data_IF_551781397680
#
_entry.id   IF_551781397680
#
_cell.length_a   1.000
_cell.length_b   1.000
_cell.length_c   1.000
_cell.angle_alpha   90.00
_cell.angle_beta   90.00
_cell.angle_gamma   90.00
#
_symmetry.space_group_name_H-M   'P 1'
#
loop_
_entity.id
_entity.type
_entity.pdbx_description
1 polymer ?
#
# COMPACT_ATOMS: atom_id res chain seq x y z
N UNK A 1 -2.16 -12.02 4.34
CA UNK A 1 -1.06 -11.63 3.34
C UNK A 1 -2.43 -11.60 1.78
N UNK A 2 -2.46 -10.67 1.08
CA UNK A 2 -3.43 -10.57 0.31
C UNK A 2 -2.13 -9.92 -1.47
N UNK A 3 -2.38 -11.39 -2.01
CA UNK A 3 -1.91 -11.31 -3.73
C UNK A 3 -2.71 -10.24 -4.49
N UNK A 4 -2.23 -8.74 -4.24
CA UNK A 4 -3.08 -8.24 -5.64
C UNK A 4 -2.66 -8.47 -6.77
N UNK A 5 -1.40 -9.11 -7.39
CA UNK A 5 -1.73 -9.89 -8.79
C UNK A 5 -2.76 -10.70 -9.04
N UNK A 6 -3.78 -11.73 -8.35
CA UNK A 6 -4.76 -12.74 -8.61
C UNK A 6 -5.83 -11.65 -8.28
N UNK A 7 -6.27 -10.53 -7.82
CA UNK A 7 -7.44 -9.90 -7.87
C UNK A 7 -7.86 -9.06 -9.21
N UNK A 8 -9.44 -8.91 -9.13
CA UNK A 8 -9.57 -8.49 -10.46
C UNK A 8 -10.30 -6.56 -9.83
N UNK A 9 -9.83 -5.54 -10.08
CA UNK A 9 -9.82 -4.76 -9.03
C UNK A 9 -9.91 -3.91 -10.22
N UNK A 10 -11.14 -2.77 -10.51
CA UNK A 10 -11.91 -1.56 -11.28
C UNK A 10 -10.68 -0.89 -10.87
N UNK A 11 -10.65 0.27 -11.79
CA UNK A 11 -9.87 1.70 -11.00
C UNK A 11 -10.68 2.35 -10.75
N UNK A 12 -10.76 3.11 -9.77
CA UNK A 12 -11.60 4.25 -9.40
C UNK A 12 -12.12 5.41 -10.29
N UNK A 13 -13.26 5.08 -10.63
CA UNK A 13 -13.84 5.71 -12.02
C UNK A 13 -14.35 7.50 -11.53
N UNK A 14 -13.88 7.70 -10.75
CA UNK A 14 -14.07 9.39 -10.06
C UNK A 14 -15.51 9.74 -10.05
N UNK A 15 -16.20 8.81 -9.98
CA UNK A 15 -18.03 8.95 -10.24
C UNK A 15 -18.58 9.99 -9.00
N UNK A 16 -17.78 9.84 -7.86
CA UNK A 16 -17.96 10.47 -6.48
C UNK A 16 -19.27 9.73 -5.83
N UNK A 17 -20.06 8.61 -6.37
CA UNK A 17 -20.73 7.74 -5.79
C UNK A 17 -20.24 8.03 -4.08
N UNK A 18 -19.01 7.59 -3.58
CA UNK A 18 -18.78 7.67 -2.26
C UNK A 18 -19.42 8.89 -1.49
N UNK A 19 -19.16 9.85 -2.07
CA UNK A 19 -19.77 11.41 -1.95
C UNK A 19 -20.93 11.60 -0.85
N UNK A 20 -21.91 10.70 -1.54
CA UNK A 20 -22.97 10.86 -1.06
C UNK A 20 -23.95 9.10 -0.40
N UNK A 21 -22.85 8.61 -0.31
CA UNK A 21 -23.25 6.74 0.16
C UNK A 21 -22.42 6.65 1.30
N UNK A 22 -21.67 7.90 2.62
CA UNK A 22 -21.29 7.17 3.25
C UNK A 22 -19.78 6.61 3.31
N UNK A 23 -18.97 6.64 2.00
CA UNK A 23 -18.04 6.75 2.15
C UNK A 23 -17.76 5.48 1.33
N UNK A 24 -18.96 4.57 0.80
CA UNK A 24 -18.95 3.18 0.52
C UNK A 24 -18.83 3.29 -1.15
N UNK A 25 -17.56 2.39 -1.77
CA UNK A 25 -17.67 2.49 -3.06
C UNK A 25 -19.00 1.70 -4.12
N UNK A 26 -19.04 2.02 -5.46
CA UNK A 26 -20.51 1.74 -6.16
C UNK A 26 -19.51 0.77 -7.07
N UNK A 27 -18.41 0.22 -7.03
CA UNK A 27 -18.05 -0.92 -7.78
C UNK A 27 -18.24 -1.86 -6.76
N UNK A 28 -18.86 -3.54 -7.43
CA UNK A 28 -18.36 -4.11 -6.40
C UNK A 28 -17.45 -5.48 -7.05
N UNK A 29 -16.19 -5.75 -6.56
CA UNK A 29 -15.15 -6.32 -7.36
C UNK A 29 -14.55 -6.91 -6.13
N UNK A 30 -13.16 -7.56 -6.14
CA UNK A 30 -12.26 -8.13 -5.09
C UNK A 30 -11.80 -6.98 -4.15
N UNK A 31 -12.19 -5.19 -4.35
CA UNK A 31 -11.79 -4.37 -3.32
C UNK A 31 -12.36 -4.69 -1.73
N UNK A 32 -13.52 -5.11 -2.13
CA UNK A 32 -14.13 -5.40 -1.16
C UNK A 32 -13.95 -6.45 0.10
N UNK A 33 -13.31 -7.40 -0.50
CA UNK A 33 -12.54 -8.29 0.72
C UNK A 33 -10.87 -7.06 1.45
N UNK A 34 -9.98 -6.48 0.47
CA UNK A 34 -9.75 -5.60 1.26
C UNK A 34 -9.61 -4.16 1.90
N UNK A 35 -11.07 -3.89 1.73
CA UNK A 35 -11.86 -2.53 2.55
C UNK A 35 -11.68 -3.36 3.94
N UNK A 36 -12.51 -4.48 3.70
CA UNK A 36 -12.68 -5.59 5.20
C UNK A 36 -11.63 -5.88 5.66
N UNK A 37 -10.16 -6.44 5.22
CA UNK A 37 -8.96 -6.31 5.96
C UNK A 37 -8.29 -4.92 6.12
N UNK A 38 -8.57 -3.91 5.56
CA UNK A 38 -8.13 -2.58 6.29
C UNK A 38 -8.75 -2.43 7.46
N UNK A 39 -10.09 -2.81 7.61
CA UNK A 39 -10.73 -2.35 8.53
C UNK A 39 -10.74 -3.23 10.27
N UNK A 40 -10.36 -4.64 9.95
CA UNK A 40 -10.09 -5.61 10.27
C UNK A 40 -8.19 -5.36 11.29
N UNK A 41 -7.73 -4.77 10.47
CA UNK A 41 -5.80 -5.29 10.49
C UNK A 41 -5.68 -4.52 11.92
N UNK A 42 -4.47 -4.72 12.66
CA UNK A 42 -3.96 -4.03 13.49
C UNK A 42 -3.07 -3.11 12.98
N UNK A 43 -2.67 -4.13 11.52
CA UNK A 43 -1.23 -2.95 10.59
C UNK A 43 -1.48 -3.68 9.57
N UNK A 44 -0.50 -2.08 8.28
CA UNK A 44 -0.31 -2.85 7.17
C UNK A 44 1.43 -2.74 6.92
N UNK A 45 1.27 -3.49 5.76
CA UNK A 45 2.65 -3.64 5.38
C UNK A 45 1.99 -3.50 3.89
N UNK A 46 2.15 -2.46 2.90
CA UNK A 46 1.84 -2.39 1.63
C UNK A 46 3.47 -2.60 0.94
N UNK A 47 3.49 -3.88 0.01
CA UNK A 47 4.81 -4.49 -0.33
C UNK A 47 4.02 -4.49 -1.77
N UNK A 48 5.53 -4.20 -2.38
CA UNK A 48 5.15 -3.33 -4.04
C UNK A 48 6.40 -3.48 -4.69
N UNK A 49 6.66 -4.15 -6.07
CA UNK A 49 7.69 -4.14 -7.10
C UNK A 49 7.69 -2.52 -7.31
N UNK A 50 8.84 -1.64 -7.85
CA UNK A 50 9.26 -0.41 -8.59
C UNK A 50 8.87 -0.96 -9.73
N UNK A 51 8.15 -0.42 -10.55
CA UNK A 51 7.82 -0.36 -11.92
C UNK A 51 7.75 1.28 -12.06
N UNK A 52 8.64 1.57 -13.44
CA UNK A 52 8.54 3.21 -14.19
C UNK A 52 8.71 3.92 -12.85
N UNK A 53 9.32 4.00 -11.87
CA UNK A 53 9.47 4.56 -10.48
C UNK A 53 8.45 5.25 -9.68
N UNK A 54 7.55 4.20 -9.15
CA UNK A 54 5.82 3.96 -8.45
C UNK A 54 5.74 2.16 -7.78
N UNK A 55 5.59 2.17 -6.97
CA UNK A 55 4.42 1.13 -6.93
C UNK A 55 3.62 0.64 -8.01
N UNK A 56 3.85 -0.96 -8.03
CA UNK A 56 3.02 -1.61 -9.60
C UNK A 56 1.65 -0.82 -9.53
N UNK A 57 1.07 -0.67 -10.86
CA UNK A 57 -0.03 -0.53 -11.32
C UNK A 57 -1.31 -1.18 -10.44
N UNK A 58 -1.04 -2.78 -10.38
CA UNK A 58 -2.07 -3.36 -8.93
C UNK A 58 -2.19 -2.80 -7.76
N UNK A 59 -0.82 -2.19 -6.82
CA UNK A 59 -0.85 -1.72 -5.86
C UNK A 59 -1.50 -0.50 -5.61
N UNK A 60 -1.24 0.43 -6.77
CA UNK A 60 -2.17 1.57 -7.13
C UNK A 60 -3.45 1.79 -7.30
N UNK A 61 -3.91 0.88 -8.10
CA UNK A 61 -5.20 0.42 -7.90
C UNK A 61 -6.12 0.52 -6.61
N UNK A 62 -5.10 0.05 -5.44
CA UNK A 62 -5.90 -0.20 -4.26
C UNK A 62 -5.85 1.02 -3.46
N UNK A 63 -4.45 1.38 -3.57
CA UNK A 63 -4.32 3.09 -2.76
C UNK A 63 -5.14 3.82 -3.93
N UNK A 64 -5.69 4.33 -5.06
CA UNK A 64 -6.71 4.67 -5.66
C UNK A 64 -8.24 4.51 -4.94
N UNK A 65 -8.23 3.61 -4.72
CA UNK A 65 -9.75 3.17 -4.18
C UNK A 65 -9.93 3.27 -2.80
N UNK A 66 -9.16 3.53 -1.98
CA UNK A 66 -9.03 3.88 -0.54
C UNK A 66 -9.70 5.77 -0.59
N UNK A 67 -9.29 6.49 -2.02
CA UNK A 67 -10.46 7.45 -2.13
C UNK A 67 -11.87 7.24 -1.50
N UNK A 68 -12.63 6.19 -1.59
CA UNK A 68 -14.17 6.21 -0.54
C UNK A 68 -13.83 6.78 0.59
N UNK A 69 -12.92 6.28 1.51
CA UNK A 69 -12.54 6.74 3.18
C UNK A 69 -12.31 8.06 2.78
N UNK A 70 -11.55 8.73 1.95
CA UNK A 70 -11.19 10.26 2.31
C UNK A 70 -12.99 10.80 2.35
N UNK A 71 -14.16 10.35 1.81
CA UNK A 71 -14.98 11.27 2.24
C UNK A 71 -15.75 10.98 3.20
N UNK A 72 -15.18 10.23 3.93
CA UNK A 72 -15.99 9.84 5.63
C UNK A 72 -15.56 11.25 6.02
N UNK A 73 -16.59 12.01 6.87
CA UNK A 73 -16.41 13.16 7.77
C UNK A 73 -15.18 12.96 8.68
N UNK A 74 -14.92 11.91 9.03
CA UNK A 74 -13.89 11.61 10.14
C UNK A 74 -12.30 11.02 9.02
N UNK A 75 -11.92 11.38 7.95
CA UNK A 75 -11.26 10.30 7.30
C UNK A 75 -9.68 10.79 7.96
N UNK A 76 -9.01 11.46 8.64
CA UNK A 76 -7.87 11.85 9.17
C UNK A 76 -7.49 11.39 10.66
N UNK A 77 -9.15 10.70 10.88
CA UNK A 77 -9.20 9.58 12.02
C UNK A 77 -9.46 8.37 11.98
N UNK A 78 -9.84 8.11 11.02
CA UNK A 78 -10.67 6.96 10.44
C UNK A 78 -9.99 5.90 10.56
N UNK A 79 -8.15 5.46 11.00
CA UNK A 79 -7.57 4.73 10.88
C UNK A 79 -5.80 4.84 11.63
N UNK A 80 -6.41 6.07 12.25
CA UNK A 80 -5.55 6.66 14.06
C UNK A 80 -4.74 5.50 14.85
N UNK A 81 -5.33 4.47 14.81
CA UNK A 81 -4.91 3.66 15.98
C UNK A 81 -3.93 2.88 15.11
N UNK A 82 -4.18 2.33 14.16
CA UNK A 82 -3.51 1.94 12.86
C UNK A 82 -1.81 1.78 12.02
N UNK A 83 -1.38 1.26 12.11
CA UNK A 83 0.28 2.10 11.56
C UNK A 83 0.46 1.20 9.91
N UNK A 84 1.16 2.08 9.17
CA UNK A 84 1.28 1.44 7.88
C UNK A 84 2.59 1.66 7.39
N UNK A 85 3.41 0.52 6.82
CA UNK A 85 4.67 0.72 6.13
C UNK A 85 4.86 0.55 4.84
N UNK A 86 6.00 0.60 3.77
CA UNK A 86 5.93 -0.09 2.37
C UNK A 86 7.61 -0.54 2.97
N UNK A 87 7.33 -1.81 1.83
CA UNK A 87 8.30 -3.01 1.66
C UNK A 87 8.63 -2.28 0.09
N UNK A 88 9.64 -1.93 -0.53
CA UNK A 88 9.94 -1.52 -2.35
C UNK A 88 10.98 -2.33 -2.46
N UNK A 89 10.90 -3.43 -3.99
CA UNK A 89 11.73 -3.75 -4.64
C UNK A 89 12.11 -3.61 -5.69
N UNK A 90 13.29 -3.68 -5.97
CA UNK A 90 13.54 -3.25 -7.69
C UNK A 90 14.68 -3.94 -8.25
N UNK A 91 15.26 -3.48 -9.54
CA UNK A 91 16.13 -3.95 -9.96
C UNK A 91 17.41 -2.98 -9.44
N UNK A 92 17.78 -2.23 -10.60
CA UNK A 92 19.14 -1.50 -10.57
C UNK A 92 18.94 0.28 -10.47
N UNK A 93 18.03 0.86 -10.31
CA UNK A 93 17.37 1.92 -10.59
C UNK A 93 18.12 2.66 -8.69
N UNK A 94 18.63 3.82 -8.86
CA UNK A 94 18.91 4.57 -7.40
C UNK A 94 18.12 4.76 -6.39
N UNK A 95 17.66 4.44 -5.27
CA UNK A 95 17.01 4.69 -4.49
C UNK A 95 15.86 5.91 -5.09
N UNK A 96 16.83 7.72 -4.95
CA UNK A 96 16.36 8.13 -4.67
C UNK A 96 15.19 8.73 -5.96
N UNK A 97 15.69 7.92 -6.98
CA UNK A 97 14.77 8.06 -8.39
C UNK A 97 13.30 8.03 -7.88
N UNK A 98 13.06 7.34 -7.03
CA UNK A 98 11.28 6.95 -6.53
C UNK A 98 11.55 7.08 -4.92
N UNK A 99 12.11 7.55 -4.36
CA UNK A 99 11.83 7.76 -2.93
C UNK A 99 10.71 8.85 -2.83
N UNK A 100 10.39 9.82 -3.22
CA UNK A 100 9.61 10.66 -3.42
C UNK A 100 8.14 10.29 -4.09
N UNK A 101 8.25 9.17 -4.86
CA UNK A 101 6.81 8.48 -5.42
C UNK A 101 6.55 7.92 -3.78
N UNK A 102 6.92 6.50 -3.52
CA UNK A 102 7.07 5.74 -2.18
C UNK A 102 6.44 6.73 -1.33
N UNK A 103 6.92 8.21 -0.40
CA UNK A 103 6.67 8.99 0.66
C UNK A 103 5.10 9.41 0.18
N UNK A 104 5.28 9.28 -1.31
CA UNK A 104 3.56 10.21 -1.57
C UNK A 104 2.36 9.28 -1.76
N UNK A 105 3.08 7.76 -2.00
CA UNK A 105 1.99 6.54 -1.54
C UNK A 105 1.87 6.37 0.10
N UNK A 106 2.93 6.54 0.45
CA UNK A 106 2.93 6.85 2.40
C UNK A 106 1.60 7.35 2.52
N UNK A 107 1.86 9.38 2.16
CA UNK A 107 1.03 9.94 2.49
C UNK A 107 -0.16 9.71 2.32
N UNK A 108 -0.63 8.94 0.74
CA UNK A 108 -1.82 8.41 0.97
C UNK A 108 -2.67 7.62 1.90
N UNK A 109 -2.74 6.53 2.47
CA UNK A 109 -2.26 6.35 4.27
C UNK A 109 -2.83 7.20 5.12
N UNK A 110 -1.42 8.22 5.42
CA UNK A 110 -1.62 8.77 6.13
C UNK A 110 -2.93 10.09 6.61
N UNK A 111 -3.10 10.54 5.16
CA UNK A 111 -4.42 11.68 4.68
C UNK A 111 -5.39 10.21 5.49
N UNK A 112 -5.44 9.67 5.67
CA UNK A 112 -6.56 8.75 6.36
C UNK A 112 -6.40 7.79 7.89
N UNK A 113 -5.34 8.81 8.48
CA UNK A 113 -4.76 8.54 9.95
C UNK A 113 -4.11 7.55 10.02
N UNK A 114 -3.52 6.88 9.44
CA UNK A 114 -2.20 5.92 9.43
C UNK A 114 -1.49 6.66 9.81
N UNK A 115 -1.01 5.90 11.12
CA UNK A 115 0.58 6.36 11.85
C UNK A 115 1.26 5.88 10.42
N UNK A 116 2.36 6.51 10.52
CA UNK A 116 3.29 5.64 9.48
C UNK A 116 4.75 5.42 10.00
N UNK A 117 4.87 4.28 9.32
CA UNK A 117 6.22 3.45 9.79
C UNK A 117 7.71 3.82 8.65
N UNK A 118 8.28 2.46 8.70
CA UNK A 118 9.33 2.82 7.69
C UNK A 118 8.93 2.21 6.17
N UNK A 119 9.98 2.58 5.41
CA UNK A 119 9.98 2.26 3.96
C UNK A 119 11.05 1.76 3.69
N UNK A 120 11.05 0.63 3.45
CA UNK A 120 12.11 -0.76 3.41
C UNK A 120 12.52 -0.96 1.94
N UNK A 121 13.59 -0.12 1.37
CA UNK A 121 14.25 -0.53 -0.09
C UNK A 121 15.20 -1.49 -0.16
N UNK A 122 14.76 -2.81 -0.78
CA UNK A 122 15.26 -3.84 -1.27
C UNK A 122 15.78 -3.58 -2.98
N UNK A 123 17.34 -3.61 -2.73
CA UNK A 123 17.55 -3.31 -4.11
C UNK A 123 18.57 -4.60 -4.93
N UNK A 124 18.74 -4.41 -6.27
CA UNK A 124 19.26 -5.50 -6.92
C UNK A 124 18.45 -6.69 -6.81
N UNK A 125 17.22 -6.73 -6.92
CA UNK A 125 16.11 -7.86 -7.31
C UNK A 125 16.03 -8.14 -8.55
N UNK A 126 16.63 -8.02 -9.61
CA UNK A 126 16.53 -7.91 -11.20
C UNK A 126 15.97 -9.58 -11.80
N UNK A 127 16.10 -11.08 -11.28
CA UNK A 127 15.12 -11.55 -11.52
C UNK A 127 14.23 -12.71 -10.34
N UNK A 128 13.38 -13.28 -10.89
CA UNK A 128 12.78 -13.96 -9.56
C UNK A 128 13.73 -15.04 -9.15
N UNK A 129 13.07 -15.18 -7.78
CA UNK A 129 14.38 -15.63 -6.08
C UNK A 129 15.62 -14.67 -6.20
N UNK A 130 15.77 -13.83 -6.83
CA UNK A 130 17.12 -13.35 -6.12
C UNK A 130 17.16 -13.07 -4.99
N UNK A 131 16.10 -12.42 -4.32
CA UNK A 131 16.02 -11.78 -2.37
C UNK A 131 16.54 -13.32 -1.95
N UNK A 132 16.10 -14.52 -2.47
CA UNK A 132 16.09 -15.53 -1.13
C UNK A 132 17.52 -16.02 -1.33
N UNK A 133 18.91 -15.27 -1.74
CA UNK A 133 20.40 -15.79 -1.47
C UNK A 133 20.60 -13.87 -0.47
N UNK A 134 19.42 -13.39 0.22
CA UNK A 134 19.86 -12.07 0.34
C UNK A 134 19.40 -11.64 1.72
N UNK A 135 19.99 -12.57 2.89
CA UNK A 135 20.09 -12.60 4.18
C UNK A 135 19.17 -11.08 4.60
N UNK A 136 20.51 -9.97 4.44
CA UNK A 136 20.41 -8.83 5.11
C UNK A 136 19.14 -7.87 4.67
N UNK A 137 18.85 -8.41 3.30
CA UNK A 137 17.43 -7.73 2.93
C UNK A 137 16.35 -8.48 3.59
N UNK A 138 16.40 -9.66 3.82
CA UNK A 138 15.62 -10.98 4.28
C UNK A 138 15.16 -10.33 5.71
N UNK A 139 16.24 -9.91 6.03
CA UNK A 139 16.69 -9.32 7.73
C UNK A 139 15.45 -7.99 8.23
N UNK A 140 16.31 -7.18 7.09
CA UNK A 140 15.09 -5.57 6.85
C UNK A 140 13.95 -5.62 6.98
N UNK A 141 13.35 -7.18 6.19
CA UNK A 141 11.96 -7.00 6.14
C UNK A 141 11.45 -7.83 7.17
N UNK A 142 11.59 -8.24 7.90
CA UNK A 142 11.62 -9.45 9.28
C UNK A 142 11.42 -8.55 10.05
N UNK A 143 12.62 -7.69 10.48
CA UNK A 143 12.77 -6.94 11.97
C UNK A 143 11.27 -5.37 11.26
N UNK A 144 10.99 -5.16 10.10
CA UNK A 144 10.05 -4.08 9.98
C UNK A 144 8.79 -4.67 10.43
N UNK A 145 8.46 -6.15 10.23
CA UNK A 145 7.38 -6.93 10.75
C UNK A 145 7.48 -7.29 12.60
N UNK A 146 8.47 -7.19 12.97
CA UNK A 146 8.93 -7.15 14.63
C UNK A 146 8.62 -6.17 15.02
N UNK A 147 8.36 -5.19 14.37
CA UNK A 147 8.04 -3.55 15.06
C UNK A 147 7.06 -3.01 14.68
N UNK A 148 6.37 -4.01 14.29
CA UNK A 148 5.09 -2.94 13.33
C UNK A 148 4.03 -3.29 14.44
N UNK A 149 3.75 -3.65 15.68
CA UNK A 149 2.57 -3.85 16.39
C UNK A 149 2.95 -3.68 17.93
#
# INVERSE_FOLDING_TARGET
IIDVNKLTITPCQGDNYCKEHDSECALNDDMQDIYQKIEEADAIILASPIYFCDVNAQSKLVIDRLYSYFMNPKYGELFSNKKVSIIATHGAAPFEAFESSLNTQMAAFEVLGFKTGDIINLEDNNVPGAINDKDEQLQKARKLGENLI
#
